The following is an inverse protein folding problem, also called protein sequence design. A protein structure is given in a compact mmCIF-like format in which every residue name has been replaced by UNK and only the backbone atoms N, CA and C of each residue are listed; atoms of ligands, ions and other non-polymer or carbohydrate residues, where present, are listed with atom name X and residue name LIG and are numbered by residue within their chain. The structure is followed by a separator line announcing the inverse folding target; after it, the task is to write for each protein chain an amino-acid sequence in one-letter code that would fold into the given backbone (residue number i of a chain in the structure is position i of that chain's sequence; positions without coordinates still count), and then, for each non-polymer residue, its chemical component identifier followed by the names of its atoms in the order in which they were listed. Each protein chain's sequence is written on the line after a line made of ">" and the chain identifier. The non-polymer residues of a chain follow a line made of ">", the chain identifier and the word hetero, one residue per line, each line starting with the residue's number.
data_IF_416032685704
#
_entry.id   IF_416032685704
#
_cell.length_a   1.000
_cell.length_b   1.000
_cell.length_c   1.000
_cell.angle_alpha   90.00
_cell.angle_beta   90.00
_cell.angle_gamma   90.00
#
_symmetry.space_group_name_H-M   'P 1'
#
loop_
_entity.id
_entity.type
_entity.pdbx_description
1 polymer ?
#
# COMPACT_ATOMS: atom_id res chain seq x y z
N UNK A 1 -32.76 22.20 20.55
CA UNK A 1 -32.19 23.61 20.93
C UNK A 1 -30.92 23.15 19.95
N UNK A 2 -30.71 24.15 19.16
CA UNK A 2 -30.08 24.65 17.64
C UNK A 2 -28.70 25.13 18.65
N UNK A 3 -27.83 24.74 18.51
CA UNK A 3 -26.47 24.83 18.91
C UNK A 3 -25.83 25.94 18.25
N UNK A 4 -25.82 27.29 18.45
CA UNK A 4 -25.50 28.71 17.48
C UNK A 4 -23.89 28.07 18.38
N UNK A 5 -23.54 27.38 16.98
CA UNK A 5 -21.79 27.24 16.67
C UNK A 5 -21.42 28.59 16.01
N UNK A 6 -20.98 29.54 17.10
CA UNK A 6 -20.31 30.67 16.57
C UNK A 6 -19.47 30.31 15.13
N UNK A 7 -19.71 31.11 14.49
CA UNK A 7 -19.29 30.43 13.18
C UNK A 7 -17.73 32.02 13.64
N UNK A 8 -16.79 31.31 14.18
CA UNK A 8 -15.32 32.08 13.71
C UNK A 8 -14.62 31.92 12.51
N UNK A 9 -14.11 32.79 12.41
CA UNK A 9 -13.92 32.10 10.86
C UNK A 9 -12.62 31.19 10.95
N UNK A 10 -12.55 30.07 10.04
CA UNK A 10 -10.99 29.26 10.01
C UNK A 10 -9.63 30.07 9.70
N UNK A 11 -8.91 29.97 10.17
CA UNK A 11 -7.62 30.54 10.59
C UNK A 11 -6.37 29.53 10.19
N UNK A 12 -5.70 30.22 9.11
CA UNK A 12 -4.44 29.41 8.15
C UNK A 12 -3.13 30.24 8.90
N UNK A 13 -2.42 29.07 9.57
CA UNK A 13 -1.20 29.43 10.02
C UNK A 13 -0.41 29.33 8.98
N UNK A 14 0.54 30.19 8.08
CA UNK A 14 1.37 29.67 6.82
C UNK A 14 2.18 30.62 6.75
N UNK A 15 3.57 30.26 6.07
CA UNK A 15 4.11 31.45 5.32
C UNK A 15 3.68 32.11 4.33
N UNK A 16 3.19 33.20 4.49
CA UNK A 16 2.29 34.06 3.57
C UNK A 16 2.92 34.20 1.75
N UNK A 17 4.01 33.97 2.00
CA UNK A 17 4.75 34.72 0.58
C UNK A 17 5.28 33.25 0.13
N UNK A 18 4.38 32.00 0.28
CA UNK A 18 4.50 31.23 -0.42
C UNK A 18 2.94 31.13 -1.27
N UNK A 19 2.19 31.98 -0.53
CA UNK A 19 0.85 31.58 -1.36
C UNK A 19 0.81 32.55 -2.84
N UNK A 20 0.09 31.92 -3.82
CA UNK A 20 -0.01 32.24 -5.13
C UNK A 20 -1.37 33.21 -4.89
N UNK A 21 -1.39 34.52 -5.43
CA UNK A 21 -2.65 34.95 -5.78
C UNK A 21 -4.48 33.86 -5.90
N UNK A 22 -4.09 33.06 -6.81
CA UNK A 22 -4.66 31.77 -7.11
C UNK A 22 -4.85 31.37 -6.09
N UNK A 23 -4.36 31.09 -5.05
CA UNK A 23 -4.44 30.23 -4.18
C UNK A 23 -4.91 30.82 -2.78
N UNK A 24 -4.44 32.45 -2.65
CA UNK A 24 -5.51 33.14 -1.85
C UNK A 24 -7.03 33.32 -2.29
N UNK A 25 -7.20 32.91 -3.36
CA UNK A 25 -9.10 32.98 -4.39
C UNK A 25 -9.25 32.10 -3.27
N UNK A 26 -8.83 30.83 -3.98
CA UNK A 26 -9.47 29.33 -3.81
C UNK A 26 -9.83 29.50 -2.46
N UNK A 27 -8.70 29.64 -1.64
CA UNK A 27 -8.74 29.75 -0.08
C UNK A 27 -9.87 30.34 0.75
N UNK A 28 -10.70 31.20 -0.50
CA UNK A 28 -11.26 32.24 0.11
C UNK A 28 -10.93 33.19 0.77
N UNK A 29 -10.15 33.64 1.03
CA UNK A 29 -8.55 34.53 1.34
C UNK A 29 -8.48 36.12 1.22
N UNK A 30 -8.90 36.03 0.32
CA UNK A 30 -8.60 37.52 -0.63
C UNK A 30 -9.59 38.59 -0.57
N UNK A 31 -9.23 40.19 -0.01
CA UNK A 31 -9.61 41.10 0.34
C UNK A 31 -10.62 41.55 -0.43
N UNK A 32 -11.74 41.93 -0.28
CA UNK A 32 -12.17 41.93 1.00
C UNK A 32 -13.29 40.89 1.23
N UNK A 33 -13.07 39.97 2.10
CA UNK A 33 -14.26 38.60 2.09
C UNK A 33 -14.35 39.24 3.74
N UNK A 34 -15.41 39.38 4.07
CA UNK A 34 -15.81 39.70 5.42
C UNK A 34 -16.96 38.93 6.11
N UNK A 35 -17.37 37.57 5.29
CA UNK A 35 -17.92 36.14 5.43
C UNK A 35 -17.28 35.49 6.92
N UNK A 36 -18.71 34.86 7.74
CA UNK A 36 -18.16 33.81 8.57
C UNK A 36 -17.60 32.90 8.10
N UNK A 37 -17.19 32.69 6.88
CA UNK A 37 -16.50 31.09 6.47
C UNK A 37 -14.87 31.74 5.64
N UNK A 38 -15.03 33.25 5.72
CA UNK A 38 -13.21 33.33 4.82
C UNK A 38 -12.20 33.41 5.76
N UNK A 39 -11.26 32.42 4.93
CA UNK A 39 -10.19 32.10 5.82
C UNK A 39 -9.05 33.38 5.76
N UNK A 40 -8.72 33.47 7.52
CA UNK A 40 -7.76 34.36 7.98
C UNK A 40 -6.81 33.90 7.54
N UNK A 41 -5.36 34.28 6.80
CA UNK A 41 -4.27 33.95 6.53
C UNK A 41 -3.32 34.57 7.74
N UNK A 42 -3.12 33.74 8.61
CA UNK A 42 -1.49 34.60 9.90
C UNK A 42 -0.47 33.94 8.86
N UNK A 43 0.43 34.41 9.94
CA UNK A 43 2.18 34.51 9.72
C UNK A 43 1.94 33.05 10.42
N UNK A 44 2.49 32.18 9.78
CA UNK A 44 3.33 30.73 10.62
C UNK A 44 3.93 30.59 11.73
N UNK A 45 5.17 32.04 12.31
CA UNK A 45 5.20 32.39 13.42
C UNK A 45 4.52 32.52 14.71
N UNK A 46 3.55 33.00 14.18
CA UNK A 46 2.65 33.59 14.91
C UNK A 46 1.38 32.72 16.34
N UNK A 47 1.55 31.86 15.38
CA UNK A 47 0.72 30.58 16.34
C UNK A 47 0.50 30.74 17.67
N UNK A 48 1.82 30.75 18.20
CA UNK A 48 2.00 30.65 19.66
C UNK A 48 1.17 31.74 20.57
N UNK A 49 1.59 33.00 19.97
CA UNK A 49 0.61 34.28 20.39
C UNK A 49 -0.65 34.11 20.29
N UNK A 50 -1.51 34.17 19.02
CA UNK A 50 -2.86 33.84 18.78
C UNK A 50 -3.28 32.61 19.35
N UNK A 51 -2.52 31.38 19.81
CA UNK A 51 -3.19 30.43 20.80
C UNK A 51 -3.20 31.16 21.91
N UNK A 52 -1.90 31.68 22.67
CA UNK A 52 -2.30 32.18 23.84
C UNK A 52 -3.43 33.48 23.97
N UNK A 53 -3.48 33.89 22.93
CA UNK A 53 -4.96 35.34 23.13
C UNK A 53 -5.89 34.37 23.45
N UNK A 54 -6.10 33.10 22.14
CA UNK A 54 -7.42 32.53 22.42
C UNK A 54 -7.60 31.90 23.68
N UNK A 55 -6.77 31.38 24.13
CA UNK A 55 -6.74 30.79 25.72
C UNK A 55 -7.17 31.42 26.92
N UNK A 56 -6.62 32.61 26.17
CA UNK A 56 -7.20 34.07 27.61
C UNK A 56 -9.35 34.03 27.97
N UNK A 57 -9.59 33.49 26.57
CA UNK A 57 -11.09 33.68 26.66
C UNK A 57 -11.99 32.81 28.12
N UNK A 58 -13.12 32.88 28.46
CA UNK A 58 -13.78 32.11 28.92
C UNK A 58 -14.30 30.76 27.66
N UNK A 59 -14.30 29.58 28.76
CA UNK A 59 -15.67 28.92 27.94
C UNK A 59 -14.72 28.14 26.87
N UNK A 60 -13.57 29.02 26.51
CA UNK A 60 -12.91 28.12 24.98
C UNK A 60 -12.16 26.61 25.60
N UNK A 61 -12.35 25.66 24.60
CA UNK A 61 -11.59 24.16 24.64
C UNK A 61 -10.87 24.18 23.39
N UNK A 62 -9.65 23.48 23.42
CA UNK A 62 -8.81 23.48 22.17
C UNK A 62 -8.65 21.59 22.14
N UNK A 63 -8.96 21.27 21.20
CA UNK A 63 -8.67 19.88 20.49
C UNK A 63 -7.55 19.78 19.67
N UNK A 64 -6.72 18.55 20.38
CA UNK A 64 -5.18 18.48 19.60
C UNK A 64 -5.37 16.70 19.70
N UNK A 65 -4.33 16.64 18.79
CA UNK A 65 -3.90 15.33 18.57
C UNK A 65 -2.65 14.47 19.20
N UNK A 66 -2.80 13.42 20.07
CA UNK A 66 -1.85 12.92 20.98
C UNK A 66 -0.63 12.10 20.51
N UNK A 67 -0.89 11.90 19.09
CA UNK A 67 0.13 11.50 18.45
C UNK A 67 1.11 12.47 17.33
N UNK A 68 0.80 13.35 17.67
CA UNK A 68 1.51 14.17 16.40
C UNK A 68 1.30 15.74 17.00
N UNK A 69 0.76 16.02 17.72
CA UNK A 69 0.86 18.03 18.18
C UNK A 69 2.35 17.68 19.25
N UNK A 70 3.19 18.96 19.25
CA UNK A 70 4.35 19.42 19.65
C UNK A 70 4.39 19.78 20.87
N UNK A 71 4.70 19.40 21.89
CA UNK A 71 5.11 19.79 23.28
C UNK A 71 4.82 21.53 22.68
N UNK A 72 5.99 21.97 22.42
CA UNK A 72 5.49 23.77 21.99
C UNK A 72 4.12 24.13 21.89
N UNK A 73 3.48 23.57 21.62
CA UNK A 73 1.89 24.03 21.30
C UNK A 73 0.99 23.37 22.78
N UNK A 74 0.95 22.02 22.75
CA UNK A 74 0.33 21.45 23.74
C UNK A 74 0.33 22.11 25.02
N UNK A 75 1.65 22.94 25.52
CA UNK A 75 2.31 23.61 27.09
C UNK A 75 1.30 24.30 27.06
N UNK A 76 0.67 25.27 25.94
CA UNK A 76 0.37 26.51 26.27
C UNK A 76 -1.05 25.96 26.40
N UNK A 77 -1.84 25.10 26.62
CA UNK A 77 -3.21 24.86 26.84
C UNK A 77 -3.28 24.47 28.06
N UNK A 78 -3.36 25.56 28.80
CA UNK A 78 -3.93 25.64 30.32
C UNK A 78 -4.68 26.67 30.85
N UNK A 79 -6.16 26.24 31.85
CA UNK A 79 -5.46 24.90 33.00
C UNK A 79 -6.05 23.68 31.58
N UNK A 80 -5.72 22.59 32.39
CA UNK A 80 -5.93 21.08 31.84
C UNK A 80 -7.25 20.74 31.28
N UNK A 81 -8.56 21.50 32.00
CA UNK A 81 -10.02 21.12 31.50
C UNK A 81 -10.09 22.26 30.04
N UNK A 82 -9.23 23.29 29.87
CA UNK A 82 -9.09 23.35 28.48
C UNK A 82 -8.96 22.68 26.92
N UNK A 83 -8.28 21.21 27.46
CA UNK A 83 -7.48 20.16 26.73
C UNK A 83 -9.01 19.48 25.98
N UNK A 84 -9.23 19.19 24.76
CA UNK A 84 -9.55 17.80 24.27
C UNK A 84 -8.61 17.57 23.74
N UNK A 85 -8.57 16.10 23.57
CA UNK A 85 -7.87 14.92 23.07
C UNK A 85 -8.24 14.14 22.54
N UNK A 86 -8.05 13.92 21.60
CA UNK A 86 -7.99 11.91 20.57
C UNK A 86 -6.47 11.80 20.11
N UNK A 87 -6.41 10.68 19.82
CA UNK A 87 -5.31 9.96 18.99
C UNK A 87 -4.84 10.43 17.78
N UNK A 88 -5.73 10.74 17.31
CA UNK A 88 -6.02 11.68 15.98
C UNK A 88 -7.04 12.15 15.59
N UNK A 89 -6.64 13.48 15.10
CA UNK A 89 -8.00 14.67 14.80
C UNK A 89 -8.78 14.01 14.17
N UNK A 90 -9.87 14.59 13.92
CA UNK A 90 -11.80 14.23 12.94
C UNK A 90 -10.97 13.95 11.02
N UNK A 91 -10.09 15.52 11.11
CA UNK A 91 -9.68 15.18 9.79
C UNK A 91 -8.69 14.29 9.28
N UNK A 92 -7.27 13.86 10.47
CA UNK A 92 -6.96 12.39 10.25
C UNK A 92 -7.90 10.82 9.96
N UNK A 93 -8.68 10.90 10.73
CA UNK A 93 -10.00 9.56 10.37
C UNK A 93 -10.43 9.88 9.01
N UNK A 94 -10.90 11.10 8.50
CA UNK A 94 -11.60 11.42 6.96
C UNK A 94 -10.87 10.96 6.33
N UNK A 95 -10.03 11.94 6.07
CA UNK A 95 -8.79 11.27 4.47
C UNK A 95 -8.27 10.05 4.90
N UNK A 96 -7.94 9.46 6.00
CA UNK A 96 -7.96 7.87 5.71
C UNK A 96 -9.20 6.94 5.04
N UNK A 97 -9.93 7.12 4.63
CA UNK A 97 -11.05 6.98 4.03
C UNK A 97 -11.73 7.52 3.02
N UNK A 98 -10.81 6.56 1.88
CA UNK A 98 -11.23 7.22 0.66
C UNK A 98 -12.07 7.29 0.12
N UNK A 99 -13.34 8.11 -0.93
CA UNK A 99 -14.08 7.95 -0.99
C UNK A 99 -14.01 7.58 -2.56
N UNK A 100 -15.41 7.18 -2.95
CA UNK A 100 -15.57 6.32 -4.69
C UNK A 100 -14.55 7.29 -5.57
N UNK A 101 -14.79 8.21 -5.92
CA UNK A 101 -13.39 9.37 -7.04
C UNK A 101 -12.24 9.19 -6.52
N UNK A 102 -11.76 9.28 -5.32
CA UNK A 102 -10.66 9.19 -4.99
C UNK A 102 -9.99 7.77 -4.96
N UNK A 103 -11.31 6.59 -4.63
CA UNK A 103 -10.44 5.04 -5.32
C UNK A 103 -10.27 5.22 -6.31
N UNK A 104 -10.75 5.29 -7.34
CA UNK A 104 -10.78 5.03 -8.68
C UNK A 104 -9.57 5.78 -9.31
N UNK A 105 -9.09 7.20 -8.97
CA UNK A 105 -7.91 8.08 -9.62
C UNK A 105 -6.58 7.20 -8.71
N UNK A 106 -6.89 6.81 -7.80
CA UNK A 106 -5.73 6.20 -7.08
C UNK A 106 -5.09 4.88 -7.55
N UNK A 107 -6.27 3.86 -7.95
CA UNK A 107 -6.44 2.88 -9.04
C UNK A 107 -5.64 3.44 -10.21
N UNK A 108 -6.12 4.25 -10.95
CA UNK A 108 -5.59 4.82 -12.02
C UNK A 108 -4.06 5.19 -11.97
N UNK A 109 -3.60 6.01 -11.10
CA UNK A 109 -2.71 6.16 -10.69
C UNK A 109 -1.39 5.18 -10.32
N UNK A 110 -1.90 3.82 -10.12
CA UNK A 110 -1.26 2.51 -10.19
C UNK A 110 -1.41 1.70 -11.06
N UNK A 111 -2.02 2.02 -12.28
CA UNK A 111 -2.12 1.28 -13.32
C UNK A 111 -0.34 2.44 -13.98
N UNK A 112 -0.46 3.52 -14.04
CA UNK A 112 0.04 4.57 -14.51
C UNK A 112 1.71 4.33 -13.98
N UNK A 113 1.49 3.89 -13.04
CA UNK A 113 3.10 3.60 -12.20
C UNK A 113 3.48 1.94 -12.51
N UNK A 114 2.70 1.24 -12.34
CA UNK A 114 3.11 -0.10 -13.24
C UNK A 114 3.47 -0.12 -14.52
N UNK A 115 3.34 0.81 -15.45
CA UNK A 115 3.77 1.18 -16.56
C UNK A 115 5.56 1.37 -16.63
N UNK A 116 5.71 2.40 -15.68
CA UNK A 116 7.02 2.65 -15.59
C UNK A 116 7.82 1.90 -14.66
N UNK A 117 7.73 0.88 -13.84
CA UNK A 117 7.82 -0.28 -13.11
C UNK A 117 8.12 -1.37 -14.24
N UNK A 118 7.31 -1.68 -15.02
CA UNK A 118 7.60 -2.66 -15.55
C UNK A 118 8.54 -2.42 -16.78
N UNK A 119 8.59 -1.01 -17.72
CA UNK A 119 9.95 -0.73 -18.28
C UNK A 119 11.18 -0.70 -17.55
N UNK A 120 10.98 0.05 -15.80
CA UNK A 120 12.29 -0.36 -15.55
C UNK A 120 13.10 -1.95 -15.13
N UNK A 121 11.61 -2.89 -15.18
CA UNK A 121 12.34 -4.57 -14.68
C UNK A 121 12.57 -5.43 -16.40
N UNK A 122 11.95 -5.12 -17.38
CA UNK A 122 12.06 -5.28 -18.65
C UNK A 122 13.77 -4.53 -19.11
N UNK A 123 14.26 -3.32 -18.79
CA UNK A 123 14.95 -2.58 -19.67
C UNK A 123 16.17 -3.57 -18.81
N UNK A 124 16.55 -3.35 -17.42
CA UNK A 124 17.34 -4.29 -16.29
C UNK A 124 17.51 -5.78 -16.90
N UNK A 125 16.17 -6.53 -17.07
CA UNK A 125 16.30 -7.71 -17.61
C UNK A 125 17.56 -7.89 -19.07
N UNK A 126 17.77 -6.63 -19.93
CA UNK A 126 17.93 -6.44 -20.94
C UNK A 126 19.37 -5.97 -20.64
N UNK A 127 19.57 -5.01 -19.64
CA UNK A 127 20.96 -4.21 -20.01
C UNK A 127 22.20 -4.77 -18.35
N UNK A 128 21.53 -5.63 -17.31
CA UNK A 128 22.07 -5.83 -16.18
C UNK A 128 23.19 -7.17 -16.85
N UNK A 129 22.58 -8.16 -18.00
CA UNK A 129 23.87 -8.85 -18.22
C UNK A 129 25.16 -8.40 -19.84
N UNK A 130 24.75 -7.33 -20.11
CA UNK A 130 26.03 -6.25 -20.64
C UNK A 130 26.67 -5.53 -19.60
N UNK A 131 26.51 -5.46 -17.94
CA UNK A 131 27.09 -5.29 -17.13
C UNK A 131 27.69 -3.38 -17.38
N UNK A 132 26.37 -2.59 -17.45
CA UNK A 132 26.47 -1.13 -17.45
C UNK A 132 26.13 -0.45 -16.58
N UNK A 133 24.90 -1.30 -15.68
CA UNK A 133 24.04 -0.91 -14.48
C UNK A 133 24.40 -1.02 -12.98
N UNK A 134 24.15 -0.03 -12.84
CA UNK A 134 24.56 -0.16 -11.00
C UNK A 134 22.81 0.24 -10.49
N UNK A 135 23.01 0.43 -9.14
CA UNK A 135 21.71 1.24 -8.38
C UNK A 135 21.52 2.53 -8.65
N UNK A 136 22.18 3.61 -9.22
CA UNK A 136 21.80 4.77 -9.49
C UNK A 136 21.24 4.77 -10.22
N UNK A 137 21.75 4.09 -11.49
CA UNK A 137 21.24 4.09 -12.69
C UNK A 137 19.85 3.44 -13.06
N UNK A 138 19.75 2.40 -11.94
CA UNK A 138 18.17 1.88 -11.92
C UNK A 138 17.45 2.91 -11.44
N UNK A 139 17.63 3.34 -10.03
CA UNK A 139 17.08 4.24 -9.67
C UNK A 139 16.55 5.56 -9.79
N UNK A 140 17.60 6.06 -10.81
CA UNK A 140 17.48 7.30 -11.91
C UNK A 140 16.42 6.96 -12.99
N UNK A 141 16.55 5.92 -13.66
CA UNK A 141 15.57 5.09 -14.54
C UNK A 141 14.40 4.92 -14.49
N UNK A 142 13.99 4.25 -13.11
CA UNK A 142 12.19 4.21 -12.90
C UNK A 142 11.83 5.89 -12.67
N UNK A 143 12.30 7.12 -11.89
CA UNK A 143 11.94 7.88 -11.69
C UNK A 143 12.37 8.94 -13.46
N UNK A 144 12.34 8.28 -13.87
CA UNK A 144 12.43 9.09 -15.42
C UNK A 144 11.24 8.66 -16.17
N UNK A 145 10.93 7.44 -16.10
CA UNK A 145 10.08 6.23 -16.18
C UNK A 145 8.48 7.16 -15.86
N UNK A 146 8.70 7.17 -14.95
CA UNK A 146 7.43 7.78 -13.77
C UNK A 146 7.21 9.21 -14.45
N UNK A 147 8.22 10.07 -14.59
CA UNK A 147 8.17 11.29 -15.20
C UNK A 147 7.18 11.64 -16.52
N UNK A 148 7.17 10.54 -17.61
CA UNK A 148 6.76 10.20 -18.69
C UNK A 148 5.10 10.00 -18.37
N UNK A 149 4.76 9.06 -17.54
CA UNK A 149 3.24 9.29 -16.99
C UNK A 149 2.49 10.22 -16.61
N UNK A 150 1.41 10.24 -17.15
CA UNK A 150 0.56 11.67 -16.81
C UNK A 150 0.37 11.43 -15.64
N UNK A 151 0.30 13.13 -15.32
CA UNK A 151 0.23 13.77 -14.11
C UNK A 151 1.51 13.34 -12.65
N UNK A 152 2.14 12.98 -13.10
CA UNK A 152 3.66 12.60 -12.33
C UNK A 152 3.84 14.42 -11.73
N UNK A 153 4.29 13.69 -10.60
CA UNK A 153 4.74 14.85 -9.52
C UNK A 153 6.44 15.33 -8.85
N UNK A 154 6.75 13.50 -9.67
CA UNK A 154 7.96 13.30 -8.74
C UNK A 154 8.02 11.99 -7.97
N UNK A 155 9.07 11.67 -7.47
CA UNK A 155 9.10 10.39 -6.45
C UNK A 155 8.58 10.90 -5.47
N UNK A 156 7.62 9.75 -4.63
CA UNK A 156 6.70 9.48 -3.58
C UNK A 156 7.60 9.88 -2.23
N UNK A 157 8.90 8.91 -2.15
CA UNK A 157 10.18 8.73 -1.50
C UNK A 157 11.35 8.51 -2.54
N UNK A 158 12.30 8.65 -1.42
CA UNK A 158 13.94 8.28 -2.07
C UNK A 158 14.05 6.93 -2.57
N UNK A 159 14.48 6.82 -3.93
CA UNK A 159 13.91 4.97 -4.46
C UNK A 159 15.02 4.68 -3.93
N UNK A 160 14.94 3.10 -3.28
CA UNK A 160 15.44 2.06 -2.68
C UNK A 160 15.88 1.27 -4.03
N UNK A 161 17.06 1.21 -4.57
CA UNK A 161 17.57 0.07 -5.38
C UNK A 161 19.36 -0.45 -5.51
N UNK A 162 19.04 -1.40 -5.03
CA UNK A 162 19.55 -2.24 -4.09
C UNK A 162 20.19 -3.63 -4.27
N UNK A 163 21.43 -3.73 -4.74
CA UNK A 163 22.19 -4.87 -5.19
C UNK A 163 22.62 -5.88 -4.16
N UNK A 164 22.42 -7.35 -4.02
CA UNK A 164 23.11 -7.95 -3.00
C UNK A 164 23.02 -7.35 -1.91
N UNK A 165 24.25 -7.56 -0.68
CA UNK A 165 23.96 -7.29 0.29
C UNK A 165 23.52 -5.61 0.48
N UNK A 166 23.97 -4.65 -0.08
CA UNK A 166 23.03 -3.49 -0.05
C UNK A 166 21.26 -3.89 -0.04
N UNK A 167 20.87 -4.79 -0.51
CA UNK A 167 19.23 -4.89 0.24
C UNK A 167 18.71 -5.64 1.29
N UNK A 168 20.10 -6.42 1.95
CA UNK A 168 20.06 -6.68 3.28
C UNK A 168 19.68 -5.17 4.56
N UNK A 169 19.57 -3.90 3.83
CA UNK A 169 19.54 -2.96 4.55
C UNK A 169 18.32 -2.37 4.31
N UNK A 170 17.33 -2.87 5.00
CA UNK A 170 15.98 -1.98 4.79
C UNK A 170 15.43 -0.90 4.22
N UNK A 171 16.33 0.08 4.47
CA UNK A 171 16.33 1.90 4.78
C UNK A 171 17.28 2.25 3.89
N UNK A 172 17.99 1.01 2.51
CA UNK A 172 19.19 1.83 2.03
C UNK A 172 18.44 2.67 1.26
N UNK A 173 19.33 3.52 0.72
CA UNK A 173 19.01 4.55 -0.85
C UNK A 173 20.80 4.81 -1.63
N UNK A 174 20.83 4.79 -2.59
CA UNK A 174 22.30 4.42 -2.94
C UNK A 174 23.04 5.76 -3.64
N UNK A 175 24.15 6.06 -2.65
CA UNK A 175 24.90 6.91 -3.09
C UNK A 175 25.88 6.75 -4.15
N UNK A 176 26.50 8.00 -4.60
CA UNK A 176 27.63 7.72 -5.50
C UNK A 176 29.01 7.05 -4.96
N UNK A 177 28.66 7.48 -3.52
CA UNK A 177 30.04 6.30 -2.53
C UNK A 177 29.40 4.93 -2.47
N UNK A 178 28.22 4.46 -2.10
CA UNK A 178 27.69 3.10 -2.12
C UNK A 178 27.04 2.70 -2.94
N UNK A 179 27.19 3.09 -4.42
CA UNK A 179 26.92 2.68 -5.94
C UNK A 179 27.81 1.07 -6.03
N UNK A 180 26.40 0.28 -6.05
CA UNK A 180 27.12 -1.23 -6.73
C UNK A 180 26.81 -1.42 -8.12
N UNK A 181 27.97 -1.80 -8.85
CA UNK A 181 27.15 -2.65 -9.91
C UNK A 181 26.01 -3.79 -9.74
N UNK A 182 25.22 -3.70 -10.65
CA UNK A 182 23.96 -4.39 -10.93
C UNK A 182 24.60 -5.84 -11.38
N UNK A 183 24.37 -7.15 -11.00
CA UNK A 183 24.88 -8.19 -11.48
C UNK A 183 23.78 -9.30 -11.57
N UNK A 184 24.21 -10.36 -12.63
CA UNK A 184 23.25 -11.38 -12.21
C UNK A 184 23.33 -12.82 -11.74
N UNK A 185 24.16 -12.38 -11.02
CA UNK A 185 24.72 -13.32 -9.57
C UNK A 185 23.77 -12.82 -8.59
N UNK A 186 23.01 -11.72 -8.38
CA UNK A 186 23.29 -11.08 -7.32
C UNK A 186 21.57 -11.19 -7.30
N UNK A 187 20.67 -11.04 -5.94
CA UNK A 187 19.35 -10.50 -6.26
C UNK A 187 19.40 -8.95 -5.74
N UNK A 188 18.35 -8.49 -7.24
CA UNK A 188 17.96 -6.67 -6.54
C UNK A 188 16.76 -6.42 -6.28
N UNK A 189 16.68 -5.44 -5.17
CA UNK A 189 15.54 -5.21 -5.00
C UNK A 189 15.32 -3.51 -5.36
N UNK A 190 14.00 -3.64 -6.07
CA UNK A 190 13.73 -1.91 -6.07
C UNK A 190 12.50 -1.48 -5.46
N UNK A 191 12.85 -0.44 -4.28
CA UNK A 191 11.60 0.18 -3.66
C UNK A 191 11.58 1.49 -3.87
N UNK A 192 9.87 2.05 -4.65
CA UNK A 192 10.07 3.00 -5.36
C UNK A 192 8.37 3.79 -5.24
N UNK A 193 8.15 4.73 -5.61
CA UNK A 193 6.98 5.05 -5.65
C UNK A 193 7.15 6.47 -6.55
N UNK A 194 5.67 7.08 -6.58
CA UNK A 194 5.42 8.19 -7.48
C UNK A 194 4.56 9.18 -6.86
N UNK A 195 4.45 10.19 -6.80
CA UNK A 195 3.49 11.30 -6.70
C UNK A 195 2.94 11.71 -7.89
N UNK A 196 1.23 11.18 -8.60
CA UNK A 196 0.50 12.08 -9.04
C UNK A 196 -0.42 12.95 -8.49
N UNK A 197 -0.92 13.77 -9.81
CA UNK A 197 -1.81 14.90 -8.68
C UNK A 197 -3.01 14.36 -8.76
N UNK A 198 -3.01 13.06 -8.73
CA UNK A 198 -4.45 12.03 -8.48
C UNK A 198 -4.34 11.00 -7.95
N UNK A 199 -2.75 10.48 -7.26
CA UNK A 199 -2.66 9.04 -5.82
C UNK A 199 -1.01 9.24 -6.07
N UNK A 200 -1.00 8.57 -4.97
CA UNK A 200 0.24 8.47 -4.35
C UNK A 200 0.51 6.85 -4.87
N UNK A 201 1.76 6.52 -4.90
CA UNK A 201 2.27 5.33 -5.21
C UNK A 201 3.07 4.43 -4.46
N UNK A 202 3.37 3.35 -4.10
CA UNK A 202 4.32 2.54 -3.55
C UNK A 202 4.13 1.14 -3.87
N UNK A 203 5.46 0.24 -4.03
CA UNK A 203 5.85 -0.74 -4.68
C UNK A 203 7.53 -1.10 -4.40
N UNK A 204 6.96 -2.12 -4.10
CA UNK A 204 8.89 -2.94 -3.80
C UNK A 204 8.63 -4.25 -5.22
N UNK A 205 9.71 -4.37 -5.78
CA UNK A 205 9.78 -5.82 -6.12
C UNK A 205 11.33 -6.43 -5.98
N UNK A 206 11.39 -7.81 -6.15
CA UNK A 206 12.44 -8.12 -5.65
C UNK A 206 12.57 -9.47 -6.99
N UNK A 207 13.82 -8.84 -7.56
CA UNK A 207 14.49 -10.10 -8.85
C UNK A 207 15.55 -10.64 -8.69
N UNK A 208 16.02 -11.94 -9.89
CA UNK A 208 16.88 -12.17 -10.04
C UNK A 208 17.27 -12.56 -11.72
N UNK A 209 18.55 -11.84 -12.05
CA UNK A 209 18.67 -12.34 -13.81
C UNK A 209 19.39 -13.43 -13.95
N UNK A 210 20.28 -14.27 -13.22
CA UNK A 210 21.12 -15.57 -13.36
C UNK A 210 20.29 -16.59 -12.61
N UNK A 211 20.67 -17.66 -11.93
CA UNK A 211 20.16 -18.59 -11.17
C UNK A 211 20.33 -18.24 -9.75
N UNK A 212 18.95 -18.49 -9.29
CA UNK A 212 19.48 -17.80 -7.51
C UNK A 212 19.22 -19.26 -6.75
N UNK A 213 20.03 -19.03 -5.84
CA UNK A 213 20.24 -20.34 -4.74
C UNK A 213 18.65 -21.13 -4.33
N UNK A 214 18.91 -22.13 -3.67
CA UNK A 214 17.64 -22.49 -2.68
C UNK A 214 17.15 -22.28 -1.61
N UNK A 215 18.43 -21.31 -1.35
CA UNK A 215 17.89 -20.32 0.23
C UNK A 215 17.09 -19.11 -0.41
N UNK A 216 17.61 -18.64 -1.51
CA UNK A 216 17.18 -17.85 -1.97
C UNK A 216 15.47 -17.43 -2.42
N UNK A 217 15.26 -18.48 -2.89
CA UNK A 217 14.14 -19.46 -3.27
C UNK A 217 13.24 -19.61 -2.36
N UNK A 218 13.83 -20.23 -1.35
CA UNK A 218 12.39 -20.63 0.16
C UNK A 218 12.57 -19.13 1.18
N UNK A 219 13.32 -18.35 0.92
CA UNK A 219 13.58 -17.09 1.55
C UNK A 219 12.09 -16.32 0.77
N UNK A 220 12.43 -15.94 -0.53
CA UNK A 220 11.48 -15.13 -1.55
C UNK A 220 10.04 -15.64 -1.50
N UNK A 221 10.12 -16.96 -1.58
CA UNK A 221 8.89 -17.74 -1.67
C UNK A 221 8.00 -17.62 -0.23
N UNK A 222 8.35 -17.48 0.92
CA UNK A 222 8.12 -17.66 2.14
C UNK A 222 7.46 -16.13 2.68
N UNK A 223 8.03 -15.22 1.85
CA UNK A 223 7.55 -13.63 2.23
C UNK A 223 6.56 -13.31 1.20
N UNK A 224 6.44 -13.79 -0.12
CA UNK A 224 5.36 -14.56 -0.89
C UNK A 224 3.93 -14.70 -0.59
N UNK A 225 4.23 -16.17 0.35
CA UNK A 225 3.15 -16.85 1.38
C UNK A 225 2.51 -15.54 1.88
N UNK A 226 4.06 -15.03 2.64
CA UNK A 226 2.85 -14.14 3.35
C UNK A 226 2.53 -12.94 3.10
N UNK A 227 2.62 -12.57 2.34
CA UNK A 227 2.13 -11.40 1.14
C UNK A 227 0.71 -11.79 0.79
N UNK A 228 0.64 -13.00 0.48
CA UNK A 228 -0.17 -13.56 -0.08
C UNK A 228 -1.67 -13.93 0.79
N UNK A 229 -1.29 -14.19 1.78
CA UNK A 229 -2.19 -14.78 3.05
C UNK A 229 -2.87 -13.43 3.33
N UNK A 230 -2.10 -12.18 3.72
CA UNK A 230 -2.96 -10.97 4.02
C UNK A 230 -3.40 -10.45 3.07
N UNK A 231 -3.25 -10.30 2.10
CA UNK A 231 -3.81 -10.29 0.48
C UNK A 231 -5.09 -10.68 0.44
N UNK A 232 -5.37 -11.87 0.74
CA UNK A 232 -6.45 -12.46 0.42
C UNK A 232 -6.97 -12.75 1.47
N UNK A 233 -7.06 -11.97 3.14
CA UNK A 233 -7.48 -12.84 4.19
C UNK A 233 -9.31 -12.11 4.58
N UNK A 234 -10.19 -12.32 4.35
CA UNK A 234 -11.66 -12.12 4.86
C UNK A 234 -11.38 -12.40 6.44
N UNK A 235 -12.03 -10.73 6.93
CA UNK A 235 -11.70 -10.99 8.10
C UNK A 235 -13.19 -9.86 8.54
N UNK A 236 -13.99 -10.04 10.19
CA UNK A 236 -14.73 -9.02 10.57
C UNK A 236 -14.68 -7.35 10.25
N UNK A 237 -15.98 -6.85 9.88
CA UNK A 237 -15.40 -5.70 9.97
C UNK A 237 -15.21 -4.56 11.31
N UNK A 238 -14.21 -3.77 11.19
CA UNK A 238 -13.86 -3.56 12.97
C UNK A 238 -12.60 -3.75 13.26
N UNK A 239 -11.86 -5.04 12.45
CA UNK A 239 -10.38 -5.42 12.72
C UNK A 239 -9.14 -4.56 12.47
N UNK A 240 -8.45 -4.84 13.65
CA UNK A 240 -7.02 -3.98 12.90
C UNK A 240 -6.48 -4.74 12.33
N UNK A 241 -5.25 -3.61 11.80
CA UNK A 241 -4.47 -4.25 10.91
C UNK A 241 -3.54 -5.40 11.84
N UNK A 242 -3.43 -5.11 13.17
CA UNK A 242 -2.01 -5.58 14.11
C UNK A 242 -2.61 -7.11 14.75
N UNK A 243 -4.00 -7.07 14.39
CA UNK A 243 -4.04 -8.88 14.47
C UNK A 243 -3.96 -9.54 13.29
N UNK A 244 -3.72 -8.88 12.06
CA UNK A 244 -3.44 -9.83 11.09
C UNK A 244 -1.93 -10.12 10.63
N UNK A 245 -1.10 -8.98 11.13
CA UNK A 245 0.40 -8.65 11.24
C UNK A 245 1.00 -10.23 11.14
N UNK A 246 0.79 -11.34 12.47
CA UNK A 246 1.45 -12.71 12.17
C UNK A 246 1.36 -13.06 10.81
N UNK A 247 -0.04 -13.07 9.99
CA UNK A 247 0.16 -13.44 8.47
C UNK A 247 0.77 -13.68 7.77
N UNK A 248 1.86 -11.95 7.86
CA UNK A 248 3.22 -11.85 7.21
C UNK A 248 4.08 -12.39 7.16
N UNK A 249 4.24 -12.74 8.67
CA UNK A 249 5.33 -13.65 9.06
C UNK A 249 5.55 -14.96 9.33
N UNK A 250 4.16 -15.27 9.12
CA UNK A 250 3.81 -17.08 9.78
C UNK A 250 4.96 -17.97 8.87
N UNK A 251 5.05 -17.88 7.55
CA UNK A 251 5.99 -18.71 6.45
C UNK A 251 7.22 -18.71 6.86
N UNK A 252 7.64 -17.27 7.38
CA UNK A 252 9.05 -17.18 7.68
C UNK A 252 9.39 -17.75 9.37
N UNK A 253 8.22 -17.58 10.15
CA UNK A 253 8.90 -18.12 11.37
C UNK A 253 8.88 -19.59 11.46
N UNK A 254 8.08 -20.38 10.44
CA UNK A 254 7.97 -21.96 10.61
C UNK A 254 9.35 -22.10 10.39
N UNK A 255 10.64 -21.46 9.71
CA UNK A 255 12.16 -21.78 9.49
C UNK A 255 13.01 -21.03 10.39
N UNK A 256 12.17 -20.31 11.31
CA UNK A 256 13.32 -19.25 11.98
C UNK A 256 13.78 -18.44 11.77
N UNK A 257 12.93 -17.43 10.49
CA UNK A 257 13.26 -16.66 9.81
C UNK A 257 12.16 -15.30 10.14
N UNK A 258 12.60 -13.85 9.77
CA UNK A 258 11.83 -13.11 10.41
C UNK A 258 12.12 -10.78 9.68
N UNK A 259 11.28 -10.56 9.85
CA UNK A 259 11.83 -9.21 9.19
C UNK A 259 11.68 -8.07 10.62
N UNK A 260 12.27 -6.74 10.12
CA UNK A 260 12.76 -6.00 11.33
C UNK A 260 11.63 -4.66 11.07
N UNK A 261 10.52 -4.42 10.51
CA UNK A 261 9.90 -3.49 10.16
C UNK A 261 8.32 -3.97 10.35
N UNK A 262 7.43 -2.94 10.39
CA UNK A 262 5.75 -3.46 10.03
C UNK A 262 5.43 -3.94 8.90
N UNK A 263 4.45 -4.69 8.74
CA UNK A 263 3.84 -5.35 7.46
C UNK A 263 3.15 -4.41 6.57
N UNK A 264 2.85 -3.21 7.03
CA UNK A 264 2.16 -2.15 6.29
C UNK A 264 2.22 -1.06 6.65
N UNK A 265 1.84 0.01 5.99
CA UNK A 265 1.55 1.41 6.13
C UNK A 265 0.20 1.98 5.57
N UNK A 266 -1.01 2.97 5.79
CA UNK A 266 -1.56 3.80 5.21
C UNK A 266 -0.80 4.49 3.71
N UNK A 267 -1.47 4.51 2.74
CA UNK A 267 -1.20 5.23 1.73
C UNK A 267 -1.87 6.74 1.39
N UNK A 268 -1.58 8.10 1.09
CA UNK A 268 -2.29 9.34 0.63
C UNK A 268 -2.64 8.96 -0.30
N UNK A 269 -3.32 10.00 -0.81
CA UNK A 269 -4.04 10.33 -2.10
C UNK A 269 -3.37 12.00 -2.77
N UNK A 270 -1.97 11.93 -3.43
CA UNK A 270 -1.11 13.24 -3.58
C UNK A 270 -0.89 13.34 -2.22
N UNK A 271 0.06 13.08 -1.47
CA UNK A 271 0.14 12.75 0.63
C UNK A 271 1.52 12.25 0.62
N UNK A 272 1.19 11.80 1.68
CA UNK A 272 2.17 11.13 2.34
C UNK A 272 2.23 9.94 2.06
N UNK A 273 3.20 9.39 1.52
CA UNK A 273 3.23 7.79 1.04
C UNK A 273 3.16 6.97 2.42
N UNK A 274 3.51 7.28 3.79
CA UNK A 274 3.33 6.38 4.74
C UNK A 274 2.12 7.34 5.40
N UNK A 275 0.80 7.34 5.65
CA UNK A 275 -0.55 7.97 6.16
C UNK A 275 -0.69 7.23 7.37
N UNK A 276 -0.45 7.80 8.71
CA UNK A 276 -1.45 7.54 9.64
C UNK A 276 -2.75 8.06 9.70
N UNK A 277 -3.78 7.27 10.20
CA UNK A 277 -3.62 6.26 11.06
C UNK A 277 -3.83 4.78 10.40
N UNK A 278 -3.99 4.29 9.13
CA UNK A 278 -3.87 2.88 8.60
C UNK A 278 -2.43 2.43 8.81
N UNK A 279 -2.68 0.75 8.85
CA UNK A 279 -1.42 0.42 8.63
C UNK A 279 -1.79 -1.27 10.08
N UNK A 280 -0.91 -1.61 10.21
CA UNK A 280 -0.51 -3.01 11.01
C UNK A 280 -0.22 -2.73 12.05
N UNK A 281 0.44 -1.71 12.76
CA UNK A 281 0.76 -1.06 14.26
C UNK A 281 -0.25 -1.10 15.35
N UNK A 282 0.01 -0.81 16.31
CA UNK A 282 -0.80 -1.33 17.89
C UNK A 282 -1.28 -0.08 17.93
N UNK A 283 -1.03 1.16 17.23
CA UNK A 283 -1.74 2.49 17.21
C UNK A 283 -2.78 2.73 15.82
N UNK A 284 -2.77 1.61 14.98
CA UNK A 284 -3.68 1.89 13.97
C UNK A 284 -5.39 1.73 14.17
N UNK A 285 -6.23 2.23 13.59
CA UNK A 285 -7.20 2.48 13.65
C UNK A 285 -8.22 0.64 12.62
N UNK A 286 -9.24 0.38 13.27
CA UNK A 286 -9.90 -0.75 12.59
C UNK A 286 -9.72 -0.87 11.23
N UNK A 287 -9.56 -1.09 10.26
CA UNK A 287 -9.61 -0.99 8.57
C UNK A 287 -11.46 -0.72 8.54
N UNK A 288 -11.79 0.34 7.58
CA UNK A 288 -12.84 0.45 6.98
C UNK A 288 -12.94 0.63 5.26
N UNK A 289 -14.16 -0.10 4.38
CA UNK A 289 -13.82 -0.05 3.42
C UNK A 289 -13.19 1.68 2.47
N UNK A 290 -12.67 1.83 1.88
CA UNK A 290 -11.73 2.83 1.22
C UNK A 290 -10.86 3.51 1.75
N UNK A 291 -10.01 2.48 2.86
CA UNK A 291 -8.60 2.60 3.19
C UNK A 291 -7.69 1.83 2.16
N UNK A 292 -6.77 2.53 1.99
CA UNK A 292 -5.58 2.35 1.12
C UNK A 292 -4.39 2.08 2.26
N UNK A 293 -3.65 0.78 1.82
CA UNK A 293 -2.72 0.42 2.68
C UNK A 293 -1.90 -0.28 2.12
N UNK A 294 -0.30 -0.77 2.02
CA UNK A 294 0.61 -1.16 1.78
C UNK A 294 0.30 -3.05 2.83
N UNK A 295 0.36 -3.84 1.86
CA UNK A 295 1.37 -5.23 2.49
C UNK A 295 2.53 -5.30 1.69
N UNK A 296 3.47 -5.48 2.85
CA UNK A 296 5.18 -5.48 2.01
C UNK A 296 6.02 -6.09 3.36
N UNK A 297 5.79 -7.60 3.10
CA UNK A 297 6.95 -8.45 4.07
C UNK A 297 7.86 -8.71 3.43
N UNK A 298 8.85 -8.66 4.09
CA UNK A 298 10.26 -9.09 3.78
C UNK A 298 11.37 -9.79 4.80
N UNK A 299 12.51 -10.20 4.40
CA UNK A 299 13.65 -10.90 4.83
C UNK A 299 14.95 -10.41 4.55
N UNK A 300 16.18 -10.18 5.23
CA UNK A 300 16.98 -9.33 5.17
C UNK A 300 17.94 -10.53 5.91
N UNK A 301 18.88 -10.81 4.76
CA UNK A 301 20.13 -10.98 5.26
C UNK A 301 21.38 -11.01 5.27
N UNK A 302 21.74 -10.37 6.40
CA UNK A 302 23.14 -9.82 6.45
C UNK A 302 24.15 -10.34 5.78
N UNK A 303 24.95 -8.90 4.84
CA UNK A 303 25.83 -9.56 4.33
C UNK A 303 26.16 -9.76 2.56
N UNK A 304 24.11 -10.38 2.57
CA UNK A 304 23.93 -11.12 1.51
C UNK A 304 23.15 -10.55 0.23
N UNK A 305 21.59 -10.90 0.65
CA UNK A 305 20.38 -10.38 -0.06
C UNK A 305 19.56 -9.85 0.80
N UNK A 306 18.53 -8.97 0.53
CA UNK A 306 17.00 -8.74 0.75
C UNK A 306 16.17 -8.92 -0.06
N UNK A 307 15.10 -9.01 0.40
CA UNK A 307 13.93 -9.39 -0.13
C UNK A 307 12.92 -8.36 0.60
N UNK A 308 11.70 -7.55 0.00
CA UNK A 308 10.41 -7.24 0.31
C UNK A 308 9.75 -7.40 -0.77
N UNK A 309 8.86 -8.01 -0.37
CA UNK A 309 7.08 -8.05 -2.23
C UNK A 309 6.42 -6.90 -1.46
N UNK A 310 6.00 -5.97 -1.79
CA UNK A 310 5.18 -4.74 -1.43
C UNK A 310 3.81 -4.34 -2.37
N UNK A 311 2.88 -4.46 -2.21
CA UNK A 311 1.81 -4.48 -2.65
C UNK A 311 0.72 -3.28 -2.18
N UNK A 312 0.22 -1.99 -3.15
CA UNK A 312 -1.04 -1.12 -2.03
C UNK A 312 -1.95 -2.15 -2.57
N UNK A 313 -3.52 -1.96 -1.28
CA UNK A 313 -4.52 -2.57 -1.62
C UNK A 313 -5.62 -2.05 -0.88
N UNK A 314 -6.22 -1.94 -1.28
CA UNK A 314 -7.67 -1.02 -1.19
C UNK A 314 -8.58 -1.81 0.19
N UNK A 315 -9.06 -1.70 1.36
CA UNK A 315 -9.84 -2.18 2.04
C UNK A 315 -11.04 -2.70 1.23
N UNK A 316 -11.67 -3.38 1.11
CA UNK A 316 -13.51 -3.48 -0.35
C UNK A 316 -14.32 -4.31 0.84
N UNK A 317 -15.64 -4.43 0.72
CA UNK A 317 -16.13 -5.53 1.06
C UNK A 317 -16.18 -7.05 0.74
N UNK A 318 -16.41 -7.94 1.73
CA UNK A 318 -16.29 -9.88 1.08
C UNK A 318 -17.72 -9.99 1.18
N UNK A 319 -17.72 -10.85 0.10
CA UNK A 319 -18.75 -11.72 0.06
C UNK A 319 -18.73 -13.01 1.02
N UNK A 320 -19.36 -13.64 1.89
CA UNK A 320 -19.53 -14.60 2.50
C UNK A 320 -20.72 -15.77 3.05
N UNK A 321 -20.51 -17.10 3.00
CA UNK A 321 -21.85 -17.78 2.80
C UNK A 321 -22.39 -17.81 4.21
N UNK A 322 -22.30 -17.05 5.07
CA UNK A 322 -23.37 -17.42 6.60
C UNK A 322 -23.53 -15.42 7.02
N UNK A 323 -22.25 -14.74 7.06
CA UNK A 323 -22.44 -13.28 7.31
C UNK A 323 -22.09 -12.12 6.41
N UNK A 324 -22.75 -10.99 7.20
CA UNK A 324 -22.87 -10.19 5.94
C UNK A 324 -21.91 -8.67 6.12
N UNK A 325 -21.14 -8.63 7.12
CA UNK A 325 -20.46 -7.56 7.60
C UNK A 325 -18.47 -7.92 7.32
N UNK A 326 -18.47 -8.83 6.72
CA UNK A 326 -16.80 -8.75 6.56
C UNK A 326 -16.45 -8.28 5.08
N UNK A 327 -14.83 -8.27 5.34
CA UNK A 327 -13.98 -7.36 4.71
C UNK A 327 -12.47 -8.15 3.98
N UNK A 328 -12.45 -7.10 2.37
CA UNK A 328 -11.10 -8.39 2.72
C UNK A 328 -10.23 -7.13 1.54
N UNK A 329 -9.06 -7.52 0.59
CA UNK A 329 -8.66 -6.73 0.55
C UNK A 329 -8.02 -6.43 -1.13
N UNK A 330 -8.29 -5.74 -1.87
CA UNK A 330 -8.10 -5.52 -3.14
C UNK A 330 -6.80 -5.05 -4.07
N UNK A 331 -5.73 -5.67 -4.51
CA UNK A 331 -4.55 -5.69 -4.93
C UNK A 331 -4.89 -4.53 -5.80
N UNK A 332 -3.94 -3.03 -5.54
CA UNK A 332 -4.02 -2.12 -7.07
C UNK A 332 -2.80 -1.63 -7.65
N UNK A 333 -1.44 -2.36 -6.98
CA UNK A 333 -0.37 -2.45 -7.58
C UNK A 333 -0.20 -4.08 -8.81
N UNK A 334 0.26 -3.40 -9.78
CA UNK A 334 -0.05 -4.53 -11.08
C UNK A 334 0.92 -4.87 -11.73
N UNK A 335 2.45 -5.22 -10.85
CA UNK A 335 3.43 -5.87 -11.60
C UNK A 335 3.60 -7.20 -10.99
N UNK A 336 3.96 -7.92 -11.82
CA UNK A 336 4.09 -9.56 -11.57
C UNK A 336 5.94 -9.45 -10.65
N UNK A 337 5.61 -10.94 -9.86
CA UNK A 337 6.54 -10.90 -8.99
C UNK A 337 7.89 -12.01 -10.27
N UNK A 338 8.64 -12.03 -9.56
CA UNK A 338 9.77 -12.57 -10.34
C UNK A 338 9.39 -14.31 -10.66
N UNK A 339 9.49 -14.37 -11.29
CA UNK A 339 8.92 -16.19 -11.16
C UNK A 339 10.05 -17.16 -10.80
N UNK A 340 11.32 -16.67 -11.29
CA UNK A 340 12.45 -17.88 -11.06
C UNK A 340 12.64 -17.62 -9.11
N UNK A 341 12.75 -16.91 -8.36
CA UNK A 341 12.59 -16.96 -7.17
C UNK A 341 11.40 -17.56 -6.45
N UNK A 342 10.28 -18.11 -7.28
CA UNK A 342 8.93 -18.65 -6.58
C UNK A 342 9.34 -20.14 -6.56
N UNK A 343 9.23 -20.89 -5.73
CA UNK A 343 9.43 -22.43 -5.42
C UNK A 343 7.84 -22.57 -5.20
N UNK A 344 7.83 -22.97 -6.16
CA UNK A 344 5.49 -23.60 -6.54
C UNK A 344 5.71 -25.24 -5.00
N UNK A 345 6.74 -25.71 -4.96
CA UNK A 345 6.69 -27.16 -4.05
C UNK A 345 6.03 -26.85 -2.90
N UNK A 346 6.97 -25.34 -2.36
CA UNK A 346 6.30 -25.07 -0.87
C UNK A 346 4.82 -24.32 -0.68
N UNK A 347 4.53 -23.87 -1.79
CA UNK A 347 2.95 -23.40 -1.62
C UNK A 347 1.91 -24.00 -1.69
N UNK A 348 0.72 -23.81 -1.14
CA UNK A 348 -0.67 -24.48 -1.11
C UNK A 348 -1.55 -24.33 -2.59
N UNK A 349 -1.97 -24.85 -2.51
CA UNK A 349 -3.21 -24.90 -3.84
C UNK A 349 -3.81 -23.57 -3.94
N UNK A 350 -4.42 -23.61 -3.06
CA UNK A 350 -4.85 -21.76 -2.67
C UNK A 350 -4.06 -20.94 -2.82
N UNK A 351 -3.01 -20.67 -2.53
CA UNK A 351 -1.56 -19.59 -3.25
C UNK A 351 -1.47 -19.38 -4.49
N UNK A 352 -1.40 -20.80 -5.57
CA UNK A 352 -0.94 -20.74 -6.38
C UNK A 352 -2.23 -20.34 -7.32
N UNK A 353 -4.01 -20.88 -6.96
CA UNK A 353 -4.66 -19.99 -7.50
C UNK A 353 -4.76 -18.82 -7.47
N UNK A 354 -4.63 -17.94 -5.96
CA UNK A 354 -4.56 -16.55 -5.99
C UNK A 354 -3.50 -15.84 -7.04
N UNK A 355 -2.33 -16.59 -6.64
CA UNK A 355 -1.08 -16.05 -8.01
C UNK A 355 -1.80 -16.33 -9.27
N UNK A 356 -2.18 -16.93 -9.63
CA UNK A 356 -3.08 -16.61 -11.15
C UNK A 356 -4.09 -16.26 -11.44
N UNK A 357 -5.19 -15.53 -10.04
CA UNK A 357 -5.98 -14.89 -10.07
C UNK A 357 -5.32 -13.64 -10.52
N UNK A 358 -4.18 -12.74 -9.61
CA UNK A 358 -3.46 -11.91 -9.75
C UNK A 358 -3.12 -11.49 -11.17
N UNK A 359 -2.21 -13.04 -11.57
CA UNK A 359 -1.73 -12.62 -12.97
C UNK A 359 -2.41 -12.26 -14.03
N UNK A 360 -3.75 -12.93 -13.87
CA UNK A 360 -5.02 -12.76 -14.89
C UNK A 360 -5.09 -11.63 -14.56
N UNK A 361 -5.48 -10.77 -13.85
CA UNK A 361 -6.13 -9.52 -13.25
C UNK A 361 -5.27 -8.10 -14.04
N UNK A 362 -3.37 -8.46 -13.45
CA UNK A 362 -2.50 -8.00 -14.38
C UNK A 362 -2.84 -7.59 -15.87
N UNK A 363 -2.49 -8.92 -16.53
CA UNK A 363 -3.05 -8.86 -17.86
C UNK A 363 -4.31 -8.26 -18.25
N UNK A 364 -5.27 -8.73 -17.87
CA UNK A 364 -6.54 -7.60 -18.40
C UNK A 364 -6.32 -5.97 -17.72
N UNK A 365 -5.22 -5.96 -16.75
CA UNK A 365 -5.64 -4.33 -16.65
C UNK A 365 -4.50 -3.67 -17.73
N UNK A 366 -3.45 -4.25 -17.43
CA UNK A 366 -1.88 -3.17 -18.00
C UNK A 366 -2.08 -4.17 -19.49
N UNK A 367 -2.96 -4.86 -20.14
CA UNK A 367 -2.49 -5.08 -21.90
C UNK A 367 -3.06 -4.18 -22.36
N UNK A 368 -4.08 -3.75 -22.32
CA UNK A 368 -4.75 -2.60 -23.14
C UNK A 368 -4.01 -1.32 -22.45
N UNK A 369 -3.66 -0.64 -21.29
CA UNK A 369 -3.13 0.30 -20.72
C UNK A 369 -1.42 0.28 -22.05
N UNK A 370 -0.92 -0.95 -21.99
CA UNK A 370 0.50 -0.78 -22.23
C UNK A 370 0.47 -0.40 -24.43
N UNK A 371 -0.70 -1.48 -24.89
CA UNK A 371 -1.36 -0.91 -25.66
C UNK A 371 -1.64 0.15 -26.30
N UNK A 372 -2.10 0.86 -25.71
CA UNK A 372 -2.73 2.46 -25.51
C UNK A 372 -1.38 3.21 -25.71
N UNK A 373 -0.27 3.13 -25.05
CA UNK A 373 0.85 3.91 -24.69
C UNK A 373 2.03 3.39 -26.39
N UNK A 374 1.72 2.14 -26.76
CA UNK A 374 2.50 1.60 -27.77
C UNK A 374 3.69 0.80 -27.13
N UNK A 375 4.02 0.46 -26.21
CA UNK A 375 4.45 -0.42 -25.25
C UNK A 375 4.68 -1.61 -25.41
N UNK A 376 4.65 -2.22 -26.53
CA UNK A 376 4.64 -3.77 -27.23
C UNK A 376 5.68 -4.23 -26.72
N UNK A 377 7.06 -4.18 -26.11
CA UNK A 377 8.16 -5.12 -25.79
C UNK A 377 7.54 -4.91 -24.11
N UNK A 378 6.96 -3.80 -23.75
CA UNK A 378 6.53 -3.83 -22.16
C UNK A 378 5.54 -5.25 -22.23
N UNK A 379 4.46 -4.70 -23.02
CA UNK A 379 3.09 -5.91 -22.88
C UNK A 379 3.57 -7.69 -23.59
N UNK A 380 4.28 -7.81 -23.89
CA UNK A 380 4.93 -9.09 -24.52
C UNK A 380 5.57 -9.88 -22.99
N UNK A 381 6.48 -8.32 -22.17
CA UNK A 381 7.50 -9.25 -21.34
C UNK A 381 6.70 -9.36 -20.11
N UNK A 382 5.27 -8.51 -19.72
CA UNK A 382 4.43 -8.82 -19.09
C UNK A 382 3.48 -9.66 -19.64
N UNK A 383 3.18 -10.30 -20.73
CA UNK A 383 2.69 -11.68 -20.75
C UNK A 383 3.46 -12.58 -20.72
N UNK A 384 4.84 -12.94 -20.69
CA UNK A 384 5.50 -13.99 -20.29
C UNK A 384 5.56 -14.32 -19.06
N UNK A 385 6.16 -13.05 -17.90
CA UNK A 385 5.88 -12.97 -16.87
C UNK A 385 4.49 -12.94 -15.73
N UNK A 386 3.54 -13.37 -16.85
CA UNK A 386 2.33 -13.47 -15.55
C UNK A 386 1.22 -15.02 -16.44
N UNK A 387 2.28 -16.14 -17.13
CA UNK A 387 1.85 -17.04 -17.29
C UNK A 387 1.40 -17.80 -16.50
N UNK A 388 0.41 -18.65 -16.75
CA UNK A 388 -0.02 -19.08 -14.97
C UNK A 388 0.68 -20.60 -14.63
N UNK A 389 0.70 -20.52 -13.27
CA UNK A 389 2.01 -21.68 -12.48
C UNK A 389 0.68 -23.17 -12.87
N UNK A 390 -0.56 -22.96 -12.73
CA UNK A 390 -1.69 -24.40 -13.30
C UNK A 390 -1.76 -24.23 -13.98
N UNK A 391 -0.93 -25.25 -14.94
CA UNK A 391 -1.81 -25.64 -16.11
C UNK A 391 -3.04 -26.49 -16.29
N UNK A 392 -3.48 -26.07 -16.97
CA UNK A 392 -5.44 -26.24 -17.29
C UNK A 392 -5.59 -28.13 -17.34
N UNK A 393 -4.29 -28.71 -17.13
CA UNK A 393 -4.51 -30.37 -17.19
C UNK A 393 -4.88 -31.28 -16.07
N UNK A 394 -4.61 -30.48 -14.80
CA UNK A 394 -5.27 -31.08 -13.44
C UNK A 394 -6.56 -31.29 -12.83
N UNK A 395 -7.52 -30.68 -14.30
CA UNK A 395 -8.73 -30.52 -13.75
C UNK A 395 -9.96 -31.80 -14.35
N UNK A 396 -9.25 -32.82 -14.79
CA UNK A 396 -10.38 -34.19 -15.40
C UNK A 396 -9.98 -35.16 -13.67
N UNK A 397 -10.33 -34.87 -13.07
CA UNK A 397 -10.47 -35.93 -11.31
C UNK A 397 -11.03 -35.61 -10.86
N UNK A 398 -11.57 -34.94 -11.08
CA UNK A 398 -12.74 -34.57 -9.59
C UNK A 398 -14.33 -34.26 -10.26
N UNK A 399 -14.48 -35.85 -10.92
CA UNK A 399 -16.02 -36.25 -11.42
C UNK A 399 -16.27 -37.53 -11.29
N UNK A 400 -16.32 -38.20 -10.17
CA UNK A 400 -17.07 -39.19 -9.99
C UNK A 400 -17.24 -39.63 -8.17
N UNK A 401 -18.02 -40.43 -8.03
CA UNK A 401 -19.12 -40.56 -7.17
C UNK A 401 -19.54 -39.25 -6.05
N UNK A 402 -20.74 -39.38 -5.63
CA UNK A 402 -21.85 -40.45 -5.22
C UNK A 402 -23.44 -39.57 -5.91
N UNK A 403 -23.53 -39.62 -6.67
CA UNK A 403 -25.36 -40.10 -6.91
C UNK A 403 -25.85 -41.17 -6.42
N UNK A 404 -26.02 -41.34 -4.89
CA UNK A 404 -27.16 -42.45 -4.73
C UNK A 404 -28.24 -41.75 -4.63
N UNK A 405 -28.93 -42.53 -5.27
CA UNK A 405 -30.57 -42.41 -5.37
C UNK A 405 -31.30 -42.39 -4.27
N UNK A 406 -32.22 -41.48 -4.29
CA UNK A 406 -33.19 -41.32 -2.69
C UNK A 406 -34.45 -41.86 -3.17
N UNK A 407 -34.62 -43.27 -3.60
CA UNK A 407 -36.01 -44.02 -4.02
C UNK A 407 -36.60 -44.07 -2.87
N UNK A 408 -38.09 -42.89 -3.08
CA UNK A 408 -39.44 -43.18 -2.42
C UNK A 408 -40.11 -44.77 -1.99
N UNK A 409 -40.13 -45.35 -0.68
CA UNK A 409 -40.95 -46.32 -0.44
C UNK A 409 -42.20 -46.03 0.13
N UNK A 410 -43.20 -45.86 0.17
CA UNK A 410 -44.11 -45.86 1.42
C UNK A 410 -44.68 -47.32 1.77
N UNK A 411 -45.67 -47.42 3.34
CA UNK A 411 -46.42 -48.70 3.39
C UNK A 411 -45.39 -49.95 3.57
N UNK A 412 -45.82 -50.21 5.29
CA UNK A 412 -47.02 -50.62 5.81
C UNK A 412 -46.81 -51.11 7.32
N UNK A 413 -47.02 -50.78 8.23
CA UNK A 413 -48.07 -51.18 9.20
C UNK A 413 -47.79 -52.91 9.81
N UNK A 414 -47.66 -52.65 11.56
CA UNK A 414 -48.32 -53.52 12.77
C UNK A 414 -46.96 -54.39 12.88
N UNK A 415 -47.16 -54.61 14.63
CA UNK A 415 -47.10 -55.76 15.13
C UNK A 415 -45.39 -56.34 16.11
N UNK A 416 -45.27 -56.35 16.52
CA UNK A 416 -45.81 -56.69 17.99
C UNK A 416 -45.19 -55.86 19.43
N UNK A 417 -45.92 -55.54 20.48
CA UNK A 417 -45.39 -55.89 21.80
C UNK A 417 -43.86 -55.74 22.49
N UNK A 418 -43.86 -54.90 23.11
CA UNK A 418 -43.66 -54.90 24.70
C UNK A 418 -43.62 -53.48 25.39
#
# INVERSE_FOLDING_TARGET
>A
MTHNLGTTAPRLFVHIERLSEELMVYLNAWPPCYQAQCVQLLDYASVRIYLGNYLTRPNVRVWIGTEYTTRGLSELITPEEKILTSAYSPVLIAKAVKGERERSILKEAHVRDAVAVMQLLLWLENSVPRGNETELTAAHFVNEARKQQHNNKGPSFETISASGPNAALAHYSPTPETNRNLSVNEMYLVDSGGQYLDGTTDITRTVHWGTPTNFQKEAFTRVLMGSIEISRTIFPQGTRGVYMEMLGRRALWEVGLNYGHGTGHGVGNYFGVHEWPVGFQSNNIPFKEGMFTSIEPGYYKEDDFGIRIEDVVVVVPAETKYGHNYMTFEIVSLVPYDRKLIDTSIMSPQQLQWLDTYYKKIRTIMGPELEKQGLKEEQAWMMKNTEPFLTATASATLSTLSSLTLTLTVLSLLQLLS
#
